data_IF_170300927324
#
_entry.id   IF_170300927324
#
_cell.length_a   1.000
_cell.length_b   1.000
_cell.length_c   1.000
_cell.angle_alpha   90.00
_cell.angle_beta   90.00
_cell.angle_gamma   90.00
#
_symmetry.space_group_name_H-M   'P 1'
#
loop_
_entity.id
_entity.type
_entity.pdbx_description
1 polymer ?
#
# COMPACT_ATOMS: atom_id res chain seq x y z
N UNK A 1 -46.59 -0.30 -11.16
CA UNK A 1 -46.65 -2.09 -10.86
C UNK A 1 -47.48 -2.22 -10.79
N UNK A 2 -47.94 -2.69 -12.95
CA UNK A 2 -48.69 -2.86 -13.38
C UNK A 2 -49.26 -4.23 -13.18
N UNK A 3 -50.24 -4.58 -12.27
CA UNK A 3 -51.33 -6.28 -11.77
C UNK A 3 -51.24 -6.56 -13.51
N UNK A 4 -51.18 -7.57 -14.15
CA UNK A 4 -51.53 -8.55 -14.94
C UNK A 4 -53.51 -8.30 -14.47
N UNK A 5 -53.91 -8.92 -15.84
CA UNK A 5 -55.68 -9.28 -15.59
C UNK A 5 -56.09 -10.18 -14.59
N UNK A 6 -56.65 -9.70 -13.37
CA UNK A 6 -56.62 -10.01 -12.24
C UNK A 6 -57.81 -11.65 -12.91
N UNK A 7 -57.70 -12.72 -12.60
CA UNK A 7 -58.28 -14.01 -13.15
C UNK A 7 -59.63 -14.36 -12.45
N UNK A 8 -60.69 -14.28 -12.97
CA UNK A 8 -61.84 -14.45 -11.34
C UNK A 8 -61.97 -15.33 -11.34
N UNK A 9 -60.82 -16.11 -11.00
CA UNK A 9 -60.66 -17.30 -10.02
C UNK A 9 -58.93 -17.41 -9.18
N UNK A 10 -58.79 -16.13 -9.26
CA UNK A 10 -57.24 -16.22 -8.33
C UNK A 10 -56.24 -16.68 -9.02
N UNK A 11 -56.15 -16.81 -10.28
CA UNK A 11 -55.05 -17.72 -10.84
C UNK A 11 -53.76 -16.35 -11.03
N UNK A 12 -52.97 -16.39 -10.37
CA UNK A 12 -52.12 -15.76 -10.37
C UNK A 12 -51.02 -16.13 -11.53
N UNK A 13 -50.77 -15.14 -12.89
CA UNK A 13 -49.70 -15.37 -13.85
C UNK A 13 -48.87 -14.44 -13.34
N UNK A 14 -47.20 -15.10 -12.64
CA UNK A 14 -46.67 -14.06 -12.86
C UNK A 14 -45.67 -13.74 -14.06
N UNK A 15 -45.09 -12.08 -14.11
CA UNK A 15 -44.89 -11.73 -15.16
C UNK A 15 -44.35 -12.77 -16.19
N UNK A 16 -45.36 -12.92 -17.38
CA UNK A 16 -44.91 -13.82 -18.58
C UNK A 16 -44.64 -14.84 -17.80
N UNK A 17 -44.43 -15.79 -17.08
CA UNK A 17 -44.66 -17.27 -17.00
C UNK A 17 -45.88 -18.00 -15.88
N UNK A 18 -46.38 -19.20 -17.43
CA UNK A 18 -47.57 -19.40 -16.46
C UNK A 18 -48.56 -19.28 -17.76
N UNK A 19 -49.92 -20.40 -17.98
CA UNK A 19 -51.06 -20.44 -17.87
C UNK A 19 -51.58 -19.14 -18.54
N UNK A 20 -52.26 -18.86 -19.14
CA UNK A 20 -53.11 -17.29 -20.07
C UNK A 20 -54.06 -17.35 -18.91
N UNK A 21 -54.10 -16.11 -17.67
CA UNK A 21 -55.29 -16.02 -16.86
C UNK A 21 -56.60 -15.93 -17.81
N UNK A 22 -56.89 -15.75 -18.96
CA UNK A 22 -57.83 -15.71 -19.54
C UNK A 22 -58.20 -16.59 -20.23
N UNK A 23 -57.46 -17.55 -20.82
CA UNK A 23 -57.55 -18.98 -21.19
C UNK A 23 -57.99 -19.76 -20.30
N UNK A 24 -57.18 -20.05 -18.93
CA UNK A 24 -58.06 -20.43 -17.82
C UNK A 24 -59.20 -20.40 -17.09
N UNK A 25 -59.41 -18.97 -17.49
CA UNK A 25 -60.77 -18.35 -16.90
C UNK A 25 -61.97 -18.77 -17.49
N UNK A 26 -61.88 -18.97 -19.73
CA UNK A 26 -62.19 -19.14 -20.74
C UNK A 26 -62.63 -20.73 -20.55
N UNK A 27 -61.81 -21.49 -19.89
CA UNK A 27 -61.56 -22.93 -19.63
C UNK A 27 -62.99 -23.81 -18.86
N UNK A 28 -62.17 -23.10 -17.22
CA UNK A 28 -63.46 -23.24 -16.17
C UNK A 28 -64.76 -22.85 -16.40
N UNK A 29 -64.72 -21.82 -17.34
CA UNK A 29 -65.92 -21.38 -17.45
C UNK A 29 -67.07 -22.16 -18.03
N UNK A 30 -66.50 -22.65 -19.33
CA UNK A 30 -66.49 -23.73 -20.04
C UNK A 30 -67.41 -24.92 -19.19
N UNK A 31 -66.27 -25.73 -18.32
CA UNK A 31 -66.53 -26.57 -17.33
C UNK A 31 -67.96 -26.49 -16.54
N UNK A 32 -67.78 -25.27 -15.57
CA UNK A 32 -68.91 -24.71 -14.97
C UNK A 32 -70.36 -24.92 -15.54
N UNK A 33 -70.01 -24.29 -16.96
CA UNK A 33 -71.41 -24.26 -17.42
C UNK A 33 -71.71 -25.85 -18.12
N UNK A 34 -71.52 -26.84 -18.62
CA UNK A 34 -71.35 -27.94 -18.81
C UNK A 34 -72.24 -28.68 -17.25
N UNK A 35 -71.45 -28.78 -16.30
CA UNK A 35 -71.58 -29.09 -15.19
C UNK A 35 -73.19 -28.75 -14.37
N UNK A 36 -73.13 -27.47 -14.84
CA UNK A 36 -74.70 -26.81 -14.53
C UNK A 36 -75.74 -27.37 -14.88
N UNK A 37 -75.36 -27.15 -16.32
CA UNK A 37 -76.53 -28.10 -17.22
C UNK A 37 -76.92 -29.21 -16.91
N UNK A 38 -75.51 -30.29 -16.96
CA UNK A 38 -76.36 -31.33 -16.67
C UNK A 38 -76.42 -31.39 -15.00
N UNK A 39 -76.69 -30.69 -13.98
CA UNK A 39 -77.08 -30.83 -12.81
C UNK A 39 -78.68 -30.09 -12.73
N UNK A 40 -78.75 -29.38 -14.32
CA UNK A 40 -80.25 -28.75 -14.38
C UNK A 40 -81.16 -29.46 -14.97
N UNK A 41 -80.30 -30.84 -15.69
CA UNK A 41 -81.12 -32.23 -16.54
C UNK A 41 -81.42 -32.30 -15.19
N UNK A 42 -80.82 -33.11 -14.53
CA UNK A 42 -80.46 -34.33 -13.23
C UNK A 42 -82.01 -33.96 -12.32
N UNK A 43 -81.92 -32.44 -12.21
CA UNK A 43 -82.95 -31.75 -11.63
C UNK A 43 -84.25 -32.16 -12.02
N UNK A 44 -84.16 -32.07 -13.31
CA UNK A 44 -86.13 -32.16 -14.73
C UNK A 44 -86.08 -33.87 -14.47
N UNK A 45 -85.44 -34.82 -14.75
CA UNK A 45 -85.29 -35.68 -14.42
C UNK A 45 -86.14 -36.53 -13.21
N UNK A 46 -85.30 -35.92 -12.44
CA UNK A 46 -85.61 -36.09 -10.64
C UNK A 46 -87.03 -35.83 -10.16
N UNK A 47 -87.46 -34.73 -11.07
CA UNK A 47 -88.91 -34.19 -10.33
C UNK A 47 -89.82 -34.97 -11.51
N UNK A 48 -89.64 -35.52 -12.48
CA UNK A 48 -90.36 -36.53 -13.46
C UNK A 48 -90.51 -37.54 -13.01
N UNK A 49 -88.86 -37.86 -12.35
CA UNK A 49 -89.87 -39.24 -11.70
C UNK A 49 -90.70 -39.66 -10.42
N UNK A 50 -90.51 -38.18 -10.15
CA UNK A 50 -91.34 -38.47 -9.05
C UNK A 50 -92.62 -37.67 -9.18
N UNK A 51 -93.26 -37.40 -10.54
CA UNK A 51 -94.37 -36.89 -10.46
C UNK A 51 -94.94 -38.46 -11.26
N UNK A 52 -94.09 -38.76 -12.01
CA UNK A 52 -94.67 -40.49 -12.42
C UNK A 52 -94.79 -41.29 -11.50
N UNK A 53 -94.50 -41.57 -10.40
CA UNK A 53 -94.21 -42.44 -9.00
C UNK A 53 -95.69 -42.16 -8.38
N UNK A 54 -95.82 -41.08 -8.18
CA UNK A 54 -96.83 -40.33 -7.68
C UNK A 54 -98.53 -40.75 -8.75
N UNK A 55 -98.00 -40.91 -9.79
CA UNK A 55 -99.43 -40.96 -11.02
C UNK A 55 -99.17 -42.80 -10.31
N UNK A 56 -98.29 -43.32 -10.69
CA UNK A 56 -98.43 -44.76 -10.56
C UNK A 56 -99.16 -45.31 -9.41
N UNK A 57 -98.57 -44.31 -8.51
CA UNK A 57 -99.31 -44.44 -6.88
C UNK A 57 -101.12 -44.40 -6.51
N UNK A 58 -101.54 -43.36 -7.09
CA UNK A 58 -102.37 -43.02 -7.85
C UNK A 58 -103.29 -44.12 -8.43
N UNK A 59 -103.00 -44.54 -9.63
CA UNK A 59 -102.94 -45.80 -10.03
C UNK A 59 -103.58 -46.92 -9.27
N UNK A 60 -102.41 -47.15 -8.97
CA UNK A 60 -102.69 -48.56 -8.02
C UNK A 60 -103.90 -48.33 -7.06
N UNK A 61 -104.05 -47.20 -6.34
CA UNK A 61 -105.25 -47.28 -5.25
C UNK A 61 -106.52 -47.11 -6.03
N UNK A 62 -106.44 -46.75 -6.99
CA UNK A 62 -107.67 -46.69 -7.84
C UNK A 62 -108.04 -48.21 -8.13
N UNK A 63 -107.01 -48.84 -8.96
CA UNK A 63 -107.16 -50.40 -9.26
C UNK A 63 -107.50 -51.02 -8.13
N UNK A 64 -107.11 -50.87 -6.85
CA UNK A 64 -107.05 -51.76 -5.50
C UNK A 64 -108.14 -51.66 -4.93
N UNK A 65 -108.94 -50.13 -4.95
CA UNK A 65 -110.83 -50.02 -5.22
C UNK A 65 -111.89 -50.57 -6.13
N UNK A 66 -111.38 -51.15 -6.91
CA UNK A 66 -111.64 -52.37 -8.14
C UNK A 66 -112.26 -53.33 -7.41
N UNK A 67 -113.88 -54.23 -7.15
CA UNK A 67 -113.39 -55.60 -6.98
C UNK A 67 -112.80 -56.55 -7.99
N UNK A 68 -112.14 -57.46 -7.00
CA UNK A 68 -111.76 -58.58 -8.07
C UNK A 68 -112.42 -59.14 -8.72
N UNK A 69 -112.41 -58.85 -10.43
CA UNK A 69 -113.37 -59.71 -11.64
C UNK A 69 -112.63 -60.84 -12.00
N UNK A 70 -113.51 -62.16 -11.46
CA UNK A 70 -113.06 -63.19 -11.71
C UNK A 70 -113.73 -63.34 -12.92
N UNK A 71 -115.01 -63.14 -13.60
CA UNK A 71 -115.55 -63.22 -14.81
C UNK A 71 -116.56 -64.42 -15.19
N UNK A 72 -116.46 -64.86 -13.54
CA UNK A 72 -117.23 -66.31 -13.84
C UNK A 72 -118.49 -66.28 -14.22
N UNK A 73 -119.38 -65.43 -14.39
CA UNK A 73 -120.59 -65.16 -14.51
C UNK A 73 -120.18 -64.60 -16.41
N UNK A 74 -119.22 -65.20 -17.01
CA UNK A 74 -119.10 -65.11 -18.55
C UNK A 74 -119.06 -66.41 -18.84
N UNK A 75 -118.43 -67.61 -17.66
CA UNK A 75 -118.19 -68.75 -18.22
C UNK A 75 -116.43 -69.03 -18.45
N UNK A 76 -116.02 -70.06 -18.75
CA UNK A 76 -114.31 -70.88 -18.54
C UNK A 76 -113.72 -70.43 -19.62
N UNK A 77 -114.26 -69.83 -20.45
CA UNK A 77 -113.44 -69.41 -22.07
C UNK A 77 -112.69 -67.67 -21.37
N UNK A 78 -113.71 -67.00 -20.55
CA UNK A 78 -113.81 -65.83 -20.22
C UNK A 78 -112.39 -65.31 -18.84
N UNK A 79 -112.64 -66.79 -18.22
CA UNK A 79 -111.78 -67.16 -16.91
C UNK A 79 -110.73 -67.30 -17.47
N UNK A 80 -110.15 -67.98 -18.85
CA UNK A 80 -108.88 -68.35 -19.48
C UNK A 80 -108.12 -67.48 -20.00
N UNK A 81 -108.86 -66.24 -20.55
CA UNK A 81 -108.88 -64.72 -21.17
C UNK A 81 -108.28 -64.08 -19.57
N UNK A 82 -108.71 -64.12 -18.72
CA UNK A 82 -107.98 -63.43 -17.95
C UNK A 82 -106.56 -63.95 -17.04
N UNK A 83 -106.65 -65.21 -16.92
CA UNK A 83 -105.57 -65.89 -16.83
C UNK A 83 -104.43 -65.44 -17.93
N UNK A 84 -104.64 -65.73 -19.14
CA UNK A 84 -103.49 -65.26 -19.83
C UNK A 84 -103.36 -63.78 -19.41
N UNK A 85 -104.23 -62.31 -19.82
CA UNK A 85 -103.99 -61.24 -19.26
C UNK A 85 -103.21 -61.40 -18.23
N UNK A 86 -103.41 -61.81 -17.27
CA UNK A 86 -102.46 -62.02 -15.75
C UNK A 86 -101.13 -62.46 -16.10
N UNK A 87 -101.17 -63.56 -16.76
CA UNK A 87 -99.55 -63.98 -16.98
C UNK A 87 -98.62 -63.35 -17.60
N UNK A 88 -99.36 -62.45 -19.04
CA UNK A 88 -98.75 -61.86 -19.65
C UNK A 88 -98.48 -60.53 -18.99
N UNK A 89 -99.36 -59.61 -18.12
CA UNK A 89 -98.99 -58.98 -17.35
C UNK A 89 -97.71 -59.17 -16.39
N UNK A 90 -97.58 -60.23 -16.07
CA UNK A 90 -96.46 -60.28 -14.60
C UNK A 90 -94.91 -60.44 -15.72
N UNK A 91 -95.38 -61.42 -17.03
CA UNK A 91 -94.14 -61.27 -18.18
C UNK A 91 -93.42 -60.05 -18.32
N UNK A 92 -94.61 -58.78 -18.60
CA UNK A 92 -94.14 -58.06 -19.13
C UNK A 92 -93.36 -57.06 -18.09
N UNK A 93 -93.87 -57.07 -16.58
CA UNK A 93 -93.21 -56.52 -15.38
C UNK A 93 -92.07 -57.00 -15.16
N UNK A 94 -92.11 -58.49 -15.61
CA UNK A 94 -90.18 -59.11 -15.33
C UNK A 94 -89.91 -58.50 -15.77
N UNK A 95 -89.84 -58.57 -17.24
CA UNK A 95 -89.48 -57.92 -18.23
C UNK A 95 -88.51 -56.47 -18.02
N UNK A 96 -89.48 -55.84 -18.03
CA UNK A 96 -89.47 -53.97 -17.63
C UNK A 96 -88.74 -54.05 -16.55
N UNK A 97 -88.88 -54.88 -15.13
CA UNK A 97 -87.91 -54.81 -13.92
C UNK A 97 -86.20 -54.91 -14.31
N UNK A 98 -85.98 -55.83 -15.15
CA UNK A 98 -84.50 -56.80 -15.84
C UNK A 98 -84.17 -55.57 -16.61
N UNK A 99 -85.27 -54.92 -17.82
CA UNK A 99 -84.58 -54.00 -18.58
C UNK A 99 -84.05 -52.72 -17.65
N UNK A 100 -84.92 -52.65 -16.55
CA UNK A 100 -84.79 -51.31 -16.01
C UNK A 100 -83.31 -50.91 -15.12
N UNK A 101 -83.29 -52.39 -14.40
CA UNK A 101 -82.18 -52.67 -13.76
C UNK A 101 -80.77 -53.26 -14.73
N UNK A 102 -80.78 -53.60 -16.07
CA UNK A 102 -79.94 -53.19 -17.00
C UNK A 102 -79.29 -51.58 -17.07
N UNK A 103 -80.39 -51.10 -17.04
CA UNK A 103 -80.08 -49.73 -17.89
C UNK A 103 -79.60 -48.56 -16.53
N UNK A 104 -79.72 -49.27 -15.69
CA UNK A 104 -79.51 -48.76 -14.13
C UNK A 104 -77.46 -49.10 -14.21
N UNK A 105 -77.63 -50.07 -14.64
CA UNK A 105 -76.10 -51.03 -14.28
C UNK A 105 -74.82 -50.11 -15.28
N UNK A 106 -75.66 -49.86 -16.66
CA UNK A 106 -75.29 -49.27 -17.58
C UNK A 106 -75.34 -47.92 -17.60
N UNK A 107 -75.71 -47.44 -17.01
CA UNK A 107 -75.49 -45.57 -16.75
C UNK A 107 -74.16 -45.43 -15.62
N UNK A 108 -74.12 -46.54 -14.48
CA UNK A 108 -73.20 -47.01 -13.43
C UNK A 108 -71.70 -46.86 -14.16
N UNK A 109 -71.98 -47.68 -15.04
CA UNK A 109 -70.31 -48.44 -15.29
C UNK A 109 -70.24 -46.94 -16.49
N UNK A 110 -71.37 -46.87 -17.35
CA UNK A 110 -70.64 -45.77 -18.08
C UNK A 110 -70.17 -44.28 -17.09
N UNK A 111 -70.84 -44.05 -16.07
CA UNK A 111 -70.52 -42.68 -14.91
C UNK A 111 -68.83 -43.36 -14.52
N UNK A 112 -68.70 -44.47 -14.18
CA UNK A 112 -67.23 -44.42 -13.52
C UNK A 112 -66.45 -44.92 -14.35
N UNK A 113 -66.66 -45.22 -15.56
CA UNK A 113 -65.61 -44.97 -16.84
C UNK A 113 -65.42 -43.49 -17.70
N UNK A 114 -66.20 -42.47 -17.42
CA UNK A 114 -66.10 -41.18 -17.79
C UNK A 114 -65.52 -40.59 -16.43
N UNK A 115 -65.47 -40.91 -14.77
CA UNK A 115 -64.56 -40.37 -13.87
C UNK A 115 -63.45 -41.00 -13.87
N UNK A 116 -62.90 -42.39 -14.12
CA UNK A 116 -61.64 -42.54 -14.69
C UNK A 116 -61.00 -42.17 -15.71
N UNK A 117 -61.71 -41.72 -16.52
CA UNK A 117 -61.00 -41.36 -18.32
C UNK A 117 -60.61 -39.81 -17.83
N UNK A 118 -61.48 -39.10 -17.07
CA UNK A 118 -61.19 -37.39 -16.22
C UNK A 118 -60.13 -37.75 -15.83
N UNK A 119 -59.93 -38.62 -14.97
CA UNK A 119 -58.47 -38.78 -13.45
C UNK A 119 -57.76 -39.20 -14.44
N UNK A 120 -57.61 -40.06 -15.39
CA UNK A 120 -56.40 -40.30 -16.12
C UNK A 120 -55.91 -39.12 -17.03
N UNK A 121 -56.77 -38.31 -17.43
CA UNK A 121 -56.02 -37.21 -18.42
C UNK A 121 -56.07 -35.78 -17.41
N UNK A 122 -56.40 -35.79 -16.55
CA UNK A 122 -56.22 -34.53 -15.66
C UNK A 122 -54.57 -35.18 -14.82
N UNK A 123 -54.41 -36.32 -14.67
CA UNK A 123 -53.05 -36.95 -14.59
C UNK A 123 -52.18 -37.01 -15.27
N UNK A 124 -52.27 -36.81 -16.41
CA UNK A 124 -51.42 -36.80 -17.51
C UNK A 124 -51.12 -35.38 -17.87
N UNK A 125 -52.27 -34.69 -17.93
CA UNK A 125 -52.02 -32.75 -17.73
C UNK A 125 -50.77 -32.44 -16.79
N UNK A 126 -51.27 -33.24 -15.54
CA UNK A 126 -50.57 -32.60 -14.52
C UNK A 126 -48.63 -32.93 -15.18
N UNK A 127 -48.71 -34.13 -15.23
CA UNK A 127 -47.41 -35.10 -15.50
C UNK A 127 -46.55 -34.04 -16.60
N UNK A 128 -47.03 -33.84 -17.52
CA UNK A 128 -46.99 -32.90 -18.71
C UNK A 128 -46.63 -31.48 -18.39
N UNK A 129 -46.88 -30.98 -17.70
CA UNK A 129 -47.09 -29.43 -17.03
C UNK A 129 -45.82 -29.77 -15.97
N UNK A 130 -45.35 -30.72 -15.32
CA UNK A 130 -44.24 -30.45 -14.29
C UNK A 130 -43.38 -30.98 -14.59
N UNK A 131 -43.15 -31.76 -15.90
CA UNK A 131 -41.96 -32.03 -17.17
C UNK A 131 -41.45 -31.08 -17.25
N UNK A 132 -42.59 -30.20 -18.05
CA UNK A 132 -42.41 -28.69 -18.67
C UNK A 132 -41.75 -27.66 -18.13
N UNK A 133 -42.11 -27.68 -16.71
CA UNK A 133 -42.03 -26.49 -15.80
C UNK A 133 -40.51 -27.15 -15.46
N UNK A 134 -40.17 -28.33 -14.92
CA UNK A 134 -38.59 -29.06 -14.87
C UNK A 134 -37.81 -28.37 -15.72
N UNK A 135 -37.89 -28.45 -16.77
CA UNK A 135 -37.33 -28.45 -18.05
C UNK A 135 -36.88 -27.38 -18.37
N UNK A 136 -37.80 -26.28 -17.90
CA UNK A 136 -37.68 -24.68 -17.92
C UNK A 136 -36.70 -24.15 -16.79
N UNK A 137 -36.64 -25.03 -15.73
CA UNK A 137 -36.32 -24.46 -14.94
C UNK A 137 -34.67 -24.84 -14.64
N UNK A 138 -34.36 -26.22 -15.52
CA UNK A 138 -33.25 -26.66 -15.60
C UNK A 138 -32.23 -25.90 -16.74
N UNK A 139 -32.95 -25.54 -17.79
CA UNK A 139 -32.54 -24.26 -18.76
C UNK A 139 -31.95 -22.94 -18.06
N UNK A 140 -32.94 -22.66 -17.42
CA UNK A 140 -33.00 -21.37 -16.66
C UNK A 140 -31.46 -21.67 -15.47
N UNK A 141 -31.40 -22.87 -14.96
CA UNK A 141 -29.84 -22.58 -13.74
C UNK A 141 -28.93 -23.19 -14.69
N UNK A 142 -29.39 -23.65 -16.05
CA UNK A 142 -27.77 -24.08 -16.98
C UNK A 142 -27.15 -22.13 -17.63
N UNK A 143 -28.46 -21.43 -18.26
CA UNK A 143 -28.34 -20.25 -18.34
C UNK A 143 -27.58 -19.33 -17.31
N UNK A 144 -28.29 -19.73 -16.16
CA UNK A 144 -27.24 -18.86 -14.79
C UNK A 144 -25.97 -19.26 -14.63
N UNK A 145 -26.11 -20.12 -14.85
CA UNK A 145 -24.35 -20.99 -14.94
C UNK A 145 -23.84 -20.59 -15.68
N UNK A 146 -23.76 -20.38 -16.41
CA UNK A 146 -22.74 -20.25 -17.56
C UNK A 146 -22.69 -18.69 -17.88
N UNK A 147 -23.47 -17.59 -17.67
CA UNK A 147 -23.56 -16.56 -17.11
C UNK A 147 -22.62 -15.88 -16.05
N UNK A 148 -22.76 -16.58 -14.73
CA UNK A 148 -21.85 -16.88 -14.04
C UNK A 148 -20.23 -17.02 -14.04
N UNK A 149 -20.22 -18.31 -14.71
CA UNK A 149 -18.95 -18.40 -15.18
C UNK A 149 -18.15 -17.78 -16.27
N UNK A 150 -18.92 -16.95 -17.31
CA UNK A 150 -18.45 -16.01 -17.95
C UNK A 150 -17.90 -15.01 -16.97
N UNK A 151 -18.78 -14.41 -16.84
CA UNK A 151 -18.70 -13.36 -15.82
C UNK A 151 -16.83 -13.75 -14.64
N UNK A 152 -16.87 -14.97 -14.48
CA UNK A 152 -15.23 -15.45 -13.51
C UNK A 152 -14.51 -15.24 -14.00
N UNK A 153 -14.58 -15.76 -15.28
CA UNK A 153 -13.63 -16.01 -16.12
C UNK A 153 -12.98 -14.46 -17.03
N UNK A 154 -14.46 -13.38 -17.33
CA UNK A 154 -13.71 -12.13 -17.59
C UNK A 154 -13.07 -11.34 -16.07
N UNK A 155 -13.45 -11.93 -15.17
CA UNK A 155 -12.90 -10.78 -13.59
C UNK A 155 -11.60 -11.47 -13.99
N UNK A 156 -11.06 -12.89 -13.52
CA UNK A 156 -9.93 -13.31 -13.74
C UNK A 156 -9.18 -12.84 -14.80
N UNK A 157 -9.42 -12.60 -16.46
CA UNK A 157 -8.84 -12.21 -17.02
C UNK A 157 -8.22 -10.88 -16.69
N UNK A 158 -9.22 -9.72 -16.45
CA UNK A 158 -9.09 -8.23 -15.99
C UNK A 158 -8.34 -8.13 -14.86
N UNK A 159 -8.26 -9.18 -13.65
CA UNK A 159 -7.15 -9.01 -12.77
C UNK A 159 -5.79 -9.54 -12.93
N UNK A 160 -5.49 -10.42 -13.90
CA UNK A 160 -4.32 -10.87 -14.23
C UNK A 160 -3.97 -10.34 -15.31
N UNK A 161 -4.47 -9.11 -15.93
CA UNK A 161 -3.67 -8.05 -16.58
C UNK A 161 -3.57 -6.86 -15.95
N UNK A 162 -4.32 -6.90 -14.31
CA UNK A 162 -3.85 -5.84 -13.73
C UNK A 162 -2.42 -6.05 -12.68
N UNK A 163 -2.05 -7.44 -12.57
CA UNK A 163 -1.24 -7.65 -12.13
C UNK A 163 -0.30 -7.52 -12.50
N UNK A 164 -0.21 -7.79 -13.53
CA UNK A 164 0.77 -8.28 -15.00
C UNK A 164 1.46 -7.09 -15.28
N UNK A 165 0.60 -5.48 -15.14
CA UNK A 165 0.87 -4.17 -15.59
C UNK A 165 1.13 -3.46 -14.39
N UNK A 166 0.76 -3.79 -13.52
CA UNK A 166 1.45 -3.76 -12.29
C UNK A 166 3.08 -4.17 -11.96
N UNK A 167 3.11 -5.25 -12.12
CA UNK A 167 4.34 -6.61 -11.80
C UNK A 167 5.28 -5.34 -13.35
N UNK A 168 4.52 -5.26 -14.07
CA UNK A 168 5.85 -4.37 -15.29
C UNK A 168 6.28 -3.17 -14.65
N UNK A 169 5.36 -2.42 -13.80
CA UNK A 169 5.19 -1.42 -13.39
C UNK A 169 6.37 -0.98 -12.32
N UNK A 170 6.28 -1.76 -11.45
CA UNK A 170 7.24 -2.11 -10.27
C UNK A 170 8.55 -2.68 -11.31
N UNK A 171 8.64 -3.50 -12.20
CA UNK A 171 10.08 -3.90 -12.47
C UNK A 171 10.86 -2.35 -13.28
N UNK A 172 10.02 -1.47 -13.95
CA UNK A 172 10.48 -0.13 -14.81
C UNK A 172 11.17 0.50 -13.99
N UNK A 173 10.10 0.81 -12.28
CA UNK A 173 10.75 1.55 -11.28
C UNK A 173 12.00 0.94 -10.91
N UNK A 174 12.29 0.14 -10.23
CA UNK A 174 13.09 -0.66 -10.05
C UNK A 174 14.65 -0.75 -10.96
N UNK A 175 14.41 -0.48 -12.18
CA UNK A 175 15.53 0.00 -13.32
C UNK A 175 15.73 1.10 -13.12
N UNK A 176 14.53 2.58 -13.10
CA UNK A 176 15.35 3.30 -12.81
C UNK A 176 15.89 3.94 -11.44
N UNK A 177 15.54 3.31 -10.40
CA UNK A 177 15.89 3.40 -9.24
C UNK A 177 17.84 2.90 -9.07
N UNK A 178 18.01 1.73 -9.94
CA UNK A 178 19.15 1.20 -9.47
C UNK A 178 19.70 2.22 -10.50
N UNK A 179 19.66 2.66 -12.08
CA UNK A 179 19.99 3.39 -12.32
C UNK A 179 20.93 4.80 -12.22
N UNK A 180 19.66 5.61 -11.21
CA UNK A 180 19.87 6.59 -10.25
C UNK A 180 21.16 6.51 -9.52
N UNK A 181 21.04 5.14 -8.51
CA UNK A 181 21.83 4.46 -7.60
C UNK A 181 23.33 4.49 -8.62
N UNK A 182 23.16 4.09 -9.87
CA UNK A 182 24.33 4.22 -10.40
C UNK A 182 25.13 5.54 -10.72
N UNK A 183 24.01 6.30 -11.45
CA UNK A 183 24.56 7.69 -11.52
C UNK A 183 24.82 8.44 -10.28
N UNK A 184 24.61 7.96 -9.36
CA UNK A 184 24.64 8.54 -8.01
C UNK A 184 26.35 8.55 -7.25
N UNK A 185 26.50 7.11 -7.24
CA UNK A 185 27.90 6.55 -7.00
C UNK A 185 29.00 6.97 -7.74
N UNK A 186 28.35 7.15 -9.40
CA UNK A 186 29.89 7.55 -10.16
C UNK A 186 29.73 8.99 -9.79
N UNK A 187 28.85 10.25 -9.93
CA UNK A 187 28.95 11.15 -9.66
C UNK A 187 29.78 11.24 -8.05
N UNK A 188 29.61 10.43 -7.07
CA UNK A 188 30.14 10.29 -5.79
C UNK A 188 31.75 10.04 -5.77
N UNK A 189 32.04 9.49 -6.36
CA UNK A 189 33.61 8.81 -7.23
C UNK A 189 34.19 9.94 -7.61
N UNK A 190 33.91 10.14 -8.70
CA UNK A 190 34.10 11.98 -9.29
C UNK A 190 34.81 12.78 -8.72
N UNK A 191 33.72 13.39 -7.58
CA UNK A 191 33.26 14.44 -6.87
C UNK A 191 34.92 13.84 -5.55
N UNK A 192 34.90 12.81 -5.21
CA UNK A 192 36.05 12.13 -3.91
C UNK A 192 37.55 12.25 -5.16
N UNK A 193 37.49 11.92 -6.14
CA UNK A 193 38.71 12.23 -6.69
C UNK A 193 38.66 13.12 -6.87
N UNK A 194 37.72 14.10 -7.55
CA UNK A 194 38.85 15.65 -7.39
C UNK A 194 39.03 16.67 -6.17
N UNK A 195 38.23 16.07 -5.24
CA UNK A 195 38.50 16.30 -3.95
C UNK A 195 40.16 15.96 -3.16
N UNK A 196 39.84 14.88 -3.89
CA UNK A 196 41.44 13.96 -3.42
C UNK A 196 42.73 15.16 -4.36
N UNK A 197 41.96 15.01 -5.17
CA UNK A 197 43.24 16.08 -6.29
C UNK A 197 43.83 17.37 -6.22
N UNK A 198 42.49 18.11 -5.37
CA UNK A 198 42.86 19.13 -4.61
C UNK A 198 43.52 19.56 -3.41
N UNK A 199 43.29 18.27 -2.38
CA UNK A 199 44.07 18.05 -1.29
C UNK A 199 45.37 18.06 -1.71
N UNK A 200 45.35 17.21 -2.60
CA UNK A 200 47.09 16.68 -2.92
C UNK A 200 47.70 18.13 -3.44
N UNK A 201 47.39 18.87 -4.21
CA UNK A 201 47.60 20.48 -4.13
C UNK A 201 48.00 20.95 -3.37
N UNK A 202 46.74 21.40 -2.78
CA UNK A 202 46.81 22.06 -1.11
C UNK A 202 48.30 21.73 -0.61
N UNK A 203 48.11 20.11 0.31
CA UNK A 203 49.40 19.42 0.69
C UNK A 203 50.59 19.70 0.17
N UNK A 204 50.87 19.74 -1.06
CA UNK A 204 52.04 20.00 -2.23
C UNK A 204 52.72 21.44 -1.71
N UNK A 205 51.71 22.63 -1.77
CA UNK A 205 52.18 23.93 -2.09
C UNK A 205 52.23 23.99 -0.68
N UNK A 206 51.39 23.69 0.78
CA UNK A 206 51.75 23.02 1.85
C UNK A 206 53.75 23.23 1.96
N UNK A 207 53.85 21.80 1.44
CA UNK A 207 55.27 21.09 1.67
C UNK A 207 56.51 22.43 1.12
N UNK A 208 55.74 22.87 -0.09
CA UNK A 208 56.86 23.28 -0.27
C UNK A 208 56.91 25.03 0.05
N UNK A 209 55.69 25.50 0.85
CA UNK A 209 55.99 26.29 1.57
C UNK A 209 56.71 26.20 2.76
N UNK A 210 56.45 25.20 3.45
CA UNK A 210 57.36 24.75 4.53
C UNK A 210 58.82 24.71 4.36
N UNK A 211 59.24 23.77 3.60
CA UNK A 211 60.59 23.90 3.17
C UNK A 211 61.24 25.40 2.69
N UNK A 212 60.59 26.13 1.83
CA UNK A 212 61.19 27.35 1.98
C UNK A 212 61.14 27.94 2.99
N UNK A 213 60.23 28.06 4.20
CA UNK A 213 60.18 28.40 5.13
C UNK A 213 61.77 28.16 5.91
N UNK A 214 61.69 26.73 6.15
CA UNK A 214 62.27 26.43 6.57
C UNK A 214 64.51 26.87 6.23
N UNK A 215 64.27 26.78 4.88
CA UNK A 215 65.41 27.61 4.28
C UNK A 215 65.60 29.02 4.55
N UNK A 216 64.36 29.79 4.50
CA UNK A 216 64.45 30.87 5.41
C UNK A 216 65.09 31.44 6.70
N UNK A 217 64.52 30.73 7.48
CA UNK A 217 64.66 30.49 8.70
C UNK A 217 66.36 30.01 9.01
N UNK A 218 66.80 29.24 8.61
CA UNK A 218 68.39 28.42 8.18
C UNK A 218 69.19 29.37 7.54
N UNK A 219 68.78 30.24 6.69
CA UNK A 219 69.77 31.55 6.19
C UNK A 219 69.51 32.59 7.42
N UNK A 220 68.45 33.05 7.49
CA UNK A 220 68.18 34.15 8.92
C UNK A 220 69.31 33.54 9.98
N UNK A 221 69.09 32.10 10.47
CA UNK A 221 70.31 31.96 11.49
C UNK A 221 71.52 31.90 11.38
N UNK A 222 71.99 31.70 10.23
CA UNK A 222 73.55 32.15 9.44
C UNK A 222 73.98 32.85 9.87
N UNK A 223 72.89 34.24 8.90
CA UNK A 223 73.08 35.57 8.80
C UNK A 223 73.73 36.09 9.88
N UNK A 224 72.52 35.74 11.09
CA UNK A 224 71.98 36.28 12.81
C UNK A 224 73.56 35.53 13.43
N UNK A 225 74.17 34.54 13.19
CA UNK A 225 75.71 34.39 13.87
C UNK A 225 76.49 34.47 13.02
N UNK A 226 76.78 35.00 11.79
CA UNK A 226 77.83 35.25 10.85
C UNK A 226 77.61 37.15 11.80
N UNK A 227 76.58 37.73 11.58
CA UNK A 227 76.52 38.95 12.58
C UNK A 227 76.88 39.18 14.05
N UNK A 228 76.64 37.84 14.43
CA UNK A 228 76.62 37.79 16.04
C UNK A 228 78.28 37.56 16.44
N UNK A 229 79.02 37.06 15.48
CA UNK A 229 80.52 36.82 15.70
C UNK A 229 81.33 38.30 15.07
N UNK A 230 80.64 38.46 14.14
CA UNK A 230 81.30 40.18 13.63
C UNK A 230 81.20 41.16 14.42
N UNK A 231 80.33 41.03 15.66
CA UNK A 231 80.02 42.07 16.39
C UNK A 231 81.06 41.40 17.78
N UNK A 232 81.34 40.38 17.79
CA UNK A 232 82.24 39.49 18.86
C UNK A 232 83.64 40.59 18.34
N UNK A 233 84.03 40.05 17.37
CA UNK A 233 85.49 40.49 16.46
C UNK A 233 85.65 42.14 16.50
N UNK A 234 84.39 42.91 16.25
CA UNK A 234 84.28 44.09 17.10
C UNK A 234 84.53 44.36 17.95
N UNK A 235 84.40 44.27 18.87
CA UNK A 235 84.12 43.99 20.10
C UNK A 235 85.59 43.70 20.54
N UNK A 236 85.77 42.80 20.38
CA UNK A 236 87.44 42.36 20.41
C UNK A 236 88.64 42.99 20.20
N UNK A 237 88.43 43.65 18.54
CA UNK A 237 89.26 44.70 18.01
C UNK A 237 88.92 45.85 18.98
N UNK A 238 88.11 46.68 19.03
CA UNK A 238 87.92 47.85 19.87
C UNK A 238 88.45 47.84 21.10
N UNK A 239 88.38 46.63 21.54
CA UNK A 239 89.17 45.97 23.34
C UNK A 239 90.59 46.04 22.91
N UNK A 240 91.23 45.48 21.86
CA UNK A 240 92.30 45.58 21.49
C UNK A 240 93.13 46.78 21.05
N UNK A 241 92.48 47.82 20.39
CA UNK A 241 93.11 48.96 20.30
C UNK A 241 92.69 49.50 21.55
N UNK A 242 91.69 50.10 22.32
CA UNK A 242 91.66 50.58 23.23
C UNK A 242 92.77 50.17 24.49
N UNK A 243 93.37 48.98 24.47
CA UNK A 243 94.02 48.18 25.45
C UNK A 243 95.73 49.13 24.80
N UNK A 244 96.11 48.90 23.51
CA UNK A 244 97.02 49.28 22.66
C UNK A 244 96.94 50.78 23.03
N UNK A 245 95.96 51.80 22.68
CA UNK A 245 95.90 52.99 23.13
C UNK A 245 96.34 53.00 24.53
N UNK A 246 95.96 52.55 25.66
CA UNK A 246 96.39 52.76 26.91
C UNK A 246 97.55 52.67 27.06
N UNK A 247 97.88 51.32 26.56
CA UNK A 247 99.93 51.05 26.88
C UNK A 247 100.57 52.23 25.84
N UNK A 248 100.21 52.52 25.02
CA UNK A 248 100.80 53.77 24.63
C UNK A 248 101.07 54.91 25.65
N UNK A 249 100.09 55.26 25.77
CA UNK A 249 99.38 56.41 27.01
C UNK A 249 100.63 56.34 27.96
N UNK A 250 100.48 54.63 28.38
CA UNK A 250 102.05 54.63 29.53
C UNK A 250 103.01 54.78 29.13
N UNK A 251 103.22 54.42 27.55
CA UNK A 251 105.12 54.88 27.14
C UNK A 251 105.16 56.07 26.95
N UNK A 252 103.92 57.16 26.62
CA UNK A 252 104.28 58.55 26.89
C UNK A 252 104.34 59.10 28.19
N UNK A 253 103.34 59.01 28.93
CA UNK A 253 103.61 58.88 30.67
C UNK A 253 104.84 58.29 31.55
N UNK A 254 105.56 57.45 30.95
CA UNK A 254 106.86 57.40 31.28
C UNK A 254 108.06 57.93 30.50
N UNK A 255 108.07 58.04 29.17
CA UNK A 255 108.69 58.98 28.59
C UNK A 255 109.20 60.67 29.05
N UNK A 256 107.88 61.13 29.01
CA UNK A 256 107.05 61.98 29.56
C UNK A 256 108.39 62.01 31.37
N UNK A 257 107.84 61.30 32.31
CA UNK A 257 108.81 61.02 33.29
C UNK A 257 109.55 60.85 33.23
N UNK A 258 110.47 60.22 32.16
CA UNK A 258 112.12 60.10 32.26
C UNK A 258 112.82 61.55 31.67
N UNK A 259 111.44 62.23 30.59
CA UNK A 259 112.15 63.72 30.18
C UNK A 259 112.15 64.82 31.64
N UNK A 260 111.32 64.69 32.28
CA UNK A 260 111.13 65.48 33.24
C UNK A 260 112.28 65.21 34.39
N UNK A 261 112.33 63.99 34.88
CA UNK A 261 113.40 63.39 35.70
C UNK A 261 115.41 63.86 34.75
N UNK A 262 115.34 63.95 33.75
CA UNK A 262 116.55 64.55 33.40
C UNK A 262 116.35 65.69 32.87
N UNK A 263 115.44 66.63 32.64
CA UNK A 263 115.38 68.25 32.98
C UNK A 263 115.83 68.34 34.40
N UNK A 264 115.32 67.88 35.14
CA UNK A 264 115.74 67.44 36.63
C UNK A 264 117.31 67.88 36.81
N UNK A 265 117.66 66.48 36.72
CA UNK A 265 118.87 66.63 36.67
C UNK A 265 119.95 67.15 36.29
N UNK A 266 119.70 67.73 35.03
CA UNK A 266 119.85 68.81 33.99
C UNK A 266 120.15 70.00 34.71
N UNK A 267 119.34 70.33 35.80
CA UNK A 267 119.20 71.84 36.24
C UNK A 267 120.31 71.49 37.88
N UNK A 268 119.86 70.43 38.17
CA UNK A 268 121.11 69.83 39.52
C UNK A 268 122.54 69.95 38.57
N UNK A 269 123.16 69.77 38.15
CA UNK A 269 124.42 69.26 37.36
C UNK A 269 124.72 71.21 36.80
N UNK A 270 123.60 72.00 37.16
CA UNK A 270 123.99 73.18 36.50
C UNK A 270 124.46 74.15 37.60
N UNK A 271 123.93 73.88 38.85
CA UNK A 271 123.91 74.05 39.93
C UNK A 271 125.00 73.63 40.95
N UNK A 272 125.71 72.61 40.74
CA UNK A 272 126.71 71.90 41.17
C UNK A 272 127.95 73.11 40.16
N UNK A 273 127.78 72.80 38.81
CA UNK A 273 128.54 73.81 37.96
C UNK A 273 129.08 75.48 38.44
N UNK A 274 128.29 75.79 38.91
CA UNK A 274 128.24 77.30 39.18
C UNK A 274 128.78 76.88 40.40
N UNK A 275 128.26 76.08 41.28
CA UNK A 275 129.08 75.81 42.94
C UNK A 275 130.67 75.81 42.38
N UNK A 276 131.05 74.77 42.04
CA UNK A 276 132.58 74.63 41.67
C UNK A 276 132.95 75.34 41.23
N UNK A 277 132.93 76.20 39.60
CA UNK A 277 133.57 77.70 39.34
C UNK A 277 133.39 78.57 40.71
N UNK A 278 132.48 78.56 41.34
CA UNK A 278 132.80 79.89 42.73
C UNK A 278 133.43 79.25 43.61
N UNK A 279 133.78 77.87 43.49
CA UNK A 279 135.26 76.91 44.42
C UNK A 279 136.48 77.72 44.34
N UNK A 280 136.71 77.30 42.57
CA UNK A 280 137.96 77.50 41.92
C UNK A 280 138.55 78.75 42.19
N UNK A 281 137.38 79.89 41.82
CA UNK A 281 137.62 81.37 42.12
C UNK A 281 138.14 82.05 43.49
N UNK A 282 137.32 81.11 44.34
CA UNK A 282 138.25 80.79 45.86
C UNK A 282 139.19 80.43 46.09
N UNK A 283 139.73 79.75 45.85
CA UNK A 283 140.72 78.64 45.58
C UNK A 283 142.37 79.08 44.99
N UNK A 284 141.90 79.88 43.69
CA UNK A 284 142.98 80.34 42.84
C UNK A 284 143.01 82.23 43.81
N UNK A 285 141.87 82.77 44.25
CA UNK A 285 142.43 83.96 45.45
C UNK A 285 142.78 83.79 46.33
N UNK A 286 142.45 82.40 47.22
CA UNK A 286 143.47 82.44 48.37
C UNK A 286 144.82 81.64 48.51
N UNK A 287 145.37 81.59 46.75
CA UNK A 287 146.38 81.11 46.83
C UNK A 287 147.70 82.37 46.95
N UNK A 288 147.50 83.87 46.93
CA UNK A 288 147.95 84.86 46.52
C UNK A 288 147.72 85.96 47.81
N UNK A 289 146.71 85.85 48.70
CA UNK A 289 146.30 86.67 49.43
C UNK A 289 146.00 85.78 50.86
N UNK A 290 145.86 84.79 51.29
CA UNK A 290 145.76 84.51 52.71
C UNK A 290 144.89 85.39 54.02
N UNK A 291 143.82 84.59 53.33
CA UNK A 291 142.90 84.60 54.76
C UNK A 291 141.77 83.24 54.77
N UNK A 292 141.82 83.00 56.23
CA UNK A 292 141.16 81.08 56.51
C UNK A 292 139.85 81.89 56.67
N UNK A 293 138.94 80.57 56.67
CA UNK A 293 137.83 80.63 57.82
C UNK A 293 136.42 80.44 57.75
N UNK A 294 135.10 80.09 57.74
CA UNK A 294 134.56 78.84 57.46
C UNK A 294 133.42 78.73 57.58
N UNK A 295 133.20 77.40 57.43
CA UNK A 295 131.67 76.91 57.23
C UNK A 295 130.37 77.32 58.05
N UNK A 296 129.35 77.17 57.53
CA UNK A 296 127.91 77.37 58.27
C UNK A 296 126.93 76.15 56.91
N UNK A 297 126.50 75.46 58.08
CA UNK A 297 125.38 74.48 57.54
C UNK A 297 124.04 75.62 57.41
N UNK A 298 122.56 75.13 57.55
CA UNK A 298 122.41 74.09 57.12
C UNK A 298 120.79 74.46 56.39
N UNK A 299 119.82 73.69 56.26
CA UNK A 299 118.74 73.76 56.19
C UNK A 299 117.92 73.59 55.09
N UNK A 300 117.12 72.95 53.92
CA UNK A 300 116.00 72.03 54.54
C UNK A 300 114.86 72.38 54.13
N UNK A 301 113.94 71.28 53.91
CA UNK A 301 112.89 71.33 52.79
C UNK A 301 112.12 69.81 51.90
#
# INVERSE_FOLDING_TARGET
MSGGPVSAFDVVGMRGRGYRPEQVDRTVAALLGERNGALDQMSRLTALVEERSAESARLREVVASLAPQTYASLGERAQRILALAEAEAEAVRAAAAEEAQALLDGAEAAGREAKEAARAEARSVRAAAEEAAGTLLEAARDAAGTVVREALEEAGRIRGEADADMAETRRRTAGVLAHQEREHTERGKAAEEETAAAEALVAAREAELAERGEALLARARRELSEAEEAARHRREDTEAQAAGMLAEARVAEERVGRETDRVLREHEEAREEVRSHMAHVRTALAALTGRTLPDREPAGG
#
